data_IF_088966380803
#
_entry.id   IF_088966380803
#
_cell.length_a   1.000
_cell.length_b   1.000
_cell.length_c   1.000
_cell.angle_alpha   90.00
_cell.angle_beta   90.00
_cell.angle_gamma   90.00
#
_symmetry.space_group_name_H-M   'P 1'
#
loop_
_entity.id
_entity.type
_entity.pdbx_description
1 polymer ?
#
# COMPACT_ATOMS: atom_id res chain seq x y z
N UNK A 1 -12.94 6.29 11.61
CA UNK A 1 -12.00 6.69 10.46
C UNK A 1 -11.71 5.43 9.77
N UNK A 2 -12.14 5.06 8.81
CA UNK A 2 -11.85 4.09 7.79
C UNK A 2 -10.56 4.30 7.15
N UNK A 3 -9.22 3.83 7.01
CA UNK A 3 -7.67 3.77 6.35
C UNK A 3 -8.06 4.13 4.36
N UNK A 4 -7.75 4.89 3.80
CA UNK A 4 -7.85 5.14 2.61
C UNK A 4 -7.05 3.58 1.97
N UNK A 5 -6.44 2.96 2.37
CA UNK A 5 -5.79 1.58 1.88
C UNK A 5 -6.37 0.31 2.18
N UNK A 6 -7.81 0.41 3.05
CA UNK A 6 -8.87 -0.20 3.03
C UNK A 6 -10.03 -0.88 1.57
N UNK A 7 -9.79 0.59 0.92
CA UNK A 7 -10.69 0.47 -0.16
C UNK A 7 -9.61 0.97 -1.84
N UNK A 8 -8.81 1.41 -1.39
CA UNK A 8 -7.80 2.18 -2.68
C UNK A 8 -6.42 1.58 -2.32
N UNK A 9 -6.02 0.74 -3.22
CA UNK A 9 -4.67 0.01 -3.46
C UNK A 9 -3.51 1.22 -3.42
N UNK A 10 -4.03 1.91 -4.29
CA UNK A 10 -2.67 3.31 -4.88
C UNK A 10 -3.50 4.62 -4.05
N UNK A 11 -2.60 5.03 -3.41
CA UNK A 11 -3.54 6.21 -2.33
C UNK A 11 -2.10 7.35 -2.51
N UNK A 12 -1.07 7.24 -3.07
CA UNK A 12 0.33 8.00 -3.40
C UNK A 12 0.63 7.94 -4.61
N UNK A 13 1.00 9.41 -4.79
CA UNK A 13 1.27 10.08 -6.32
C UNK A 13 3.03 10.86 -5.90
N UNK A 14 3.87 10.81 -6.41
CA UNK A 14 5.28 11.15 -6.86
C UNK A 14 5.78 10.22 -5.80
N UNK A 15 7.31 10.30 -5.76
CA UNK A 15 8.69 9.21 -5.57
C UNK A 15 9.10 9.93 -4.30
N UNK A 16 8.57 11.39 -4.29
CA UNK A 16 9.49 12.01 -3.22
C UNK A 16 11.03 12.42 -3.55
N UNK A 17 11.49 12.08 -5.49
CA UNK A 17 12.62 12.10 -5.90
C UNK A 17 13.65 13.69 -5.35
N UNK A 18 14.26 13.50 -4.94
CA UNK A 18 15.13 14.98 -4.95
C UNK A 18 16.40 14.92 -6.25
N UNK A 19 15.56 15.98 -6.91
CA UNK A 19 16.54 15.82 -8.34
C UNK A 19 18.25 17.17 -8.21
N UNK A 20 18.93 16.76 -8.67
CA UNK A 20 20.26 17.19 -8.41
C UNK A 20 20.29 18.82 -9.10
N UNK A 21 19.10 18.82 -10.00
CA UNK A 21 19.17 19.91 -10.34
C UNK A 21 18.33 21.32 -9.42
N UNK A 22 18.20 20.48 -8.14
CA UNK A 22 17.71 21.87 -7.16
C UNK A 22 18.88 22.27 -6.40
N UNK A 23 19.95 21.63 -6.33
CA UNK A 23 21.49 21.90 -5.80
C UNK A 23 21.51 23.21 -6.21
N UNK A 24 21.21 23.94 -7.54
CA UNK A 24 21.98 25.06 -8.25
C UNK A 24 21.32 25.95 -7.51
N UNK A 25 20.32 26.00 -6.79
CA UNK A 25 19.23 26.89 -6.69
C UNK A 25 20.27 27.72 -5.23
N UNK A 26 20.75 26.95 -4.75
CA UNK A 26 21.59 27.64 -3.85
C UNK A 26 23.62 27.72 -4.23
N UNK A 27 23.62 26.23 -4.87
CA UNK A 27 25.18 25.86 -4.81
C UNK A 27 25.99 26.60 -6.16
N UNK A 28 26.29 26.69 -6.67
CA UNK A 28 27.15 26.80 -7.93
C UNK A 28 29.10 26.46 -7.95
N UNK A 29 29.34 25.74 -6.96
CA UNK A 29 30.48 25.10 -6.80
C UNK A 29 30.20 23.80 -7.02
N UNK A 30 31.15 23.21 -7.93
CA UNK A 30 31.01 21.91 -8.67
C UNK A 30 31.20 20.65 -7.54
N UNK A 31 32.23 20.99 -6.59
CA UNK A 31 32.70 20.45 -5.63
C UNK A 31 31.73 19.71 -4.57
N UNK A 32 30.53 20.77 -4.01
CA UNK A 32 29.76 20.48 -3.24
C UNK A 32 28.47 19.91 -4.00
N UNK A 33 28.60 19.40 -5.57
CA UNK A 33 27.22 19.14 -6.60
C UNK A 33 27.83 17.72 -6.03
N UNK A 34 28.91 17.36 -6.37
CA UNK A 34 29.55 15.67 -6.06
C UNK A 34 29.71 14.86 -4.97
N UNK A 35 29.09 16.00 -3.94
CA UNK A 35 28.83 14.72 -2.14
C UNK A 35 27.16 15.00 -2.61
N UNK A 36 26.67 15.03 -3.82
CA UNK A 36 25.21 14.48 -3.70
C UNK A 36 24.83 13.30 -3.74
N UNK A 37 25.44 12.16 -3.49
CA UNK A 37 24.92 10.25 -3.44
C UNK A 37 25.37 10.94 -1.90
N UNK A 38 25.97 11.33 -1.08
CA UNK A 38 26.41 11.22 0.20
C UNK A 38 25.08 12.10 1.65
N UNK A 39 23.94 11.06 0.72
CA UNK A 39 22.77 11.47 1.62
C UNK A 39 23.46 11.90 2.96
N UNK A 40 23.84 11.34 3.94
CA UNK A 40 24.12 11.43 5.30
C UNK A 40 24.69 12.67 5.78
N UNK A 41 25.70 13.21 4.56
CA UNK A 41 26.19 14.30 4.91
C UNK A 41 25.31 15.59 4.21
N UNK A 42 24.48 15.12 2.98
CA UNK A 42 23.76 16.34 2.95
C UNK A 42 22.75 16.43 3.47
N UNK A 43 21.55 15.66 4.47
CA UNK A 43 21.26 15.85 5.38
C UNK A 43 21.50 16.38 6.61
N UNK A 44 22.68 16.03 7.19
CA UNK A 44 23.02 16.92 8.34
C UNK A 44 23.20 18.32 7.91
N UNK A 45 24.23 18.97 6.75
CA UNK A 45 24.27 20.23 6.58
C UNK A 45 23.05 20.71 6.39
N UNK A 46 21.99 20.35 5.43
CA UNK A 46 21.05 21.09 5.19
C UNK A 46 19.45 21.40 6.34
N UNK A 47 19.28 19.92 6.47
CA UNK A 47 18.66 19.69 7.86
C UNK A 47 18.49 19.98 9.13
N UNK A 48 19.44 19.33 9.76
CA UNK A 48 20.35 19.24 10.96
C UNK A 48 20.67 20.73 11.28
N UNK A 49 22.00 21.37 10.62
CA UNK A 49 22.65 22.49 10.99
C UNK A 49 21.81 23.62 10.12
N UNK A 50 20.72 23.84 9.22
CA UNK A 50 20.81 24.98 8.58
C UNK A 50 18.92 25.08 8.26
N UNK A 51 18.51 23.85 8.85
CA UNK A 51 16.51 23.90 8.91
C UNK A 51 15.85 23.95 7.69
N UNK A 52 16.69 23.43 6.50
CA UNK A 52 16.36 23.59 5.12
C UNK A 52 15.14 22.88 5.14
N UNK A 53 13.86 22.72 4.28
CA UNK A 53 12.89 22.41 4.24
C UNK A 53 12.87 21.16 3.02
N UNK A 54 12.12 19.75 3.65
CA UNK A 54 12.50 18.57 2.73
C UNK A 54 11.81 18.77 1.08
N UNK A 55 11.22 19.60 1.14
CA UNK A 55 10.55 20.25 -0.53
C UNK A 55 11.14 21.16 -1.28
N UNK A 56 12.28 21.59 -0.63
CA UNK A 56 13.06 22.78 -1.04
C UNK A 56 14.32 21.89 -2.30
N UNK A 57 14.43 20.14 -1.86
CA UNK A 57 15.06 18.90 -2.20
C UNK A 57 13.96 18.37 -3.19
N UNK A 58 13.40 17.47 -2.08
CA UNK A 58 12.49 16.49 -2.84
C UNK A 58 10.89 17.11 -3.36
N UNK A 59 10.58 16.35 -4.32
CA UNK A 59 9.72 16.45 -4.95
C UNK A 59 8.48 16.20 -3.88
N UNK A 60 7.28 16.76 -3.98
CA UNK A 60 5.89 16.56 -2.81
C UNK A 60 5.64 14.75 -3.67
N UNK A 61 5.20 13.76 -2.44
CA UNK A 61 4.01 12.96 -2.29
C UNK A 61 2.66 13.29 -2.05
N UNK A 62 1.91 13.11 -3.17
CA UNK A 62 0.57 13.78 -2.95
C UNK A 62 -0.19 12.60 -2.33
N UNK A 63 -0.54 12.44 -1.46
CA UNK A 63 -1.70 11.28 -0.83
C UNK A 63 -3.13 11.87 -1.91
N UNK A 64 -3.43 11.39 -2.65
CA UNK A 64 -4.71 10.80 -3.37
C UNK A 64 -4.96 9.58 -3.92
N UNK A 65 -6.24 9.22 -4.18
CA UNK A 65 -6.82 7.90 -5.13
C UNK A 65 -6.02 8.41 -6.80
N UNK A 66 -5.25 7.79 -6.99
CA UNK A 66 -4.95 7.42 -8.82
C UNK A 66 -5.49 6.79 -9.36
N UNK A 67 -5.57 5.71 -9.15
CA UNK A 67 -6.43 5.17 -10.27
C UNK A 67 -7.40 4.12 -9.33
N UNK A 68 -8.35 3.96 -10.35
CA UNK A 68 -9.22 2.72 -10.61
C UNK A 68 -8.95 1.59 -11.10
N UNK A 69 -7.99 0.95 -10.81
CA UNK A 69 -7.33 -0.73 -11.85
C UNK A 69 -8.86 -1.29 -12.23
N UNK A 70 -9.16 -1.48 -13.07
CA UNK A 70 -10.11 -2.70 -13.43
C UNK A 70 -9.76 -3.85 -13.60
N UNK A 71 -8.77 -4.55 -13.65
CA UNK A 71 -8.07 -5.65 -13.05
C UNK A 71 -6.09 -5.37 -12.51
N UNK A 72 -6.27 -6.70 -11.59
CA UNK A 72 -5.13 -6.30 -11.16
C UNK A 72 -4.43 -7.47 -11.45
N UNK A 73 -3.08 -7.51 -11.76
CA UNK A 73 -2.02 -8.05 -11.57
C UNK A 73 -1.09 -7.92 -11.16
N UNK A 74 -1.76 -8.45 -9.38
CA UNK A 74 0.27 -8.58 -8.61
C UNK A 74 0.66 -9.64 -9.30
N UNK A 75 2.00 -9.47 -9.91
CA UNK A 75 2.29 -10.68 -10.05
C UNK A 75 2.80 -10.93 -8.97
N UNK A 76 2.61 -11.69 -8.00
CA UNK A 76 2.84 -12.73 -6.75
C UNK A 76 3.33 -14.07 -7.34
N UNK A 77 3.12 -14.30 -8.93
CA UNK A 77 4.13 -15.70 -8.91
C UNK A 77 5.65 -15.18 -9.40
N UNK A 78 5.79 -14.07 -8.95
CA UNK A 78 7.62 -13.88 -8.72
C UNK A 78 8.29 -14.09 -7.36
N UNK A 79 7.31 -14.54 -6.17
CA UNK A 79 7.26 -14.70 -4.83
C UNK A 79 6.94 -16.02 -4.16
N UNK A 80 5.70 -15.89 -4.65
CA UNK A 80 5.00 -17.28 -3.86
C UNK A 80 4.45 -18.29 -5.14
N UNK A 81 4.12 -19.51 -5.32
CA UNK A 81 3.60 -20.59 -5.46
C UNK A 81 1.77 -19.84 -5.66
N UNK A 82 1.10 -19.98 -6.49
CA UNK A 82 -0.36 -19.82 -6.85
C UNK A 82 -1.29 -19.76 -5.73
N UNK A 83 -1.14 -19.93 -4.76
CA UNK A 83 -1.38 -20.32 -3.58
C UNK A 83 -3.09 -19.26 -3.10
N UNK A 84 -3.15 -18.18 -3.88
CA UNK A 84 -4.07 -17.33 -3.45
C UNK A 84 -5.13 -16.86 -4.84
N UNK A 85 -4.81 -18.28 -5.87
CA UNK A 85 -5.61 -18.15 -7.40
C UNK A 85 -7.51 -18.57 -6.90
N UNK A 86 -7.46 -19.51 -6.46
CA UNK A 86 -8.19 -19.79 -5.77
C UNK A 86 -9.53 -18.70 -4.87
N UNK A 87 -8.55 -18.25 -3.78
CA UNK A 87 -9.06 -17.01 -3.11
C UNK A 87 -9.89 -15.91 -3.69
N UNK A 88 -8.64 -15.40 -4.32
CA UNK A 88 -8.88 -14.43 -5.61
C UNK A 88 -10.39 -14.03 -6.74
N UNK A 89 -10.68 -15.60 -7.05
CA UNK A 89 -11.28 -15.96 -8.16
C UNK A 89 -12.86 -16.27 -6.82
N UNK A 90 -12.52 -17.09 -5.67
CA UNK A 90 -13.40 -16.87 -5.03
C UNK A 90 -14.42 -15.44 -4.74
N UNK A 91 -13.43 -14.07 -3.79
CA UNK A 91 -13.70 -13.29 -3.22
C UNK A 91 -14.21 -12.30 -4.76
N UNK A 92 -13.70 -12.59 -5.88
CA UNK A 92 -14.57 -11.76 -7.03
C UNK A 92 -15.70 -12.20 -7.62
N UNK A 93 -15.88 -13.50 -7.34
CA UNK A 93 -17.13 -14.48 -7.84
C UNK A 93 -16.92 -14.83 -9.28
N UNK A 94 -15.74 -15.12 -9.79
CA UNK A 94 -15.30 -15.47 -11.13
C UNK A 94 -14.46 -17.11 -10.86
N UNK A 95 -14.76 -17.33 -11.92
CA UNK A 95 -13.54 -19.53 -12.19
C UNK A 95 -14.60 -20.26 -11.76
N UNK A 96 -15.74 -20.21 -11.72
CA UNK A 96 -17.08 -21.50 -11.85
C UNK A 96 -17.09 -21.65 -12.53
N UNK A 97 -17.08 -23.41 -11.99
CA UNK A 97 -17.38 -24.33 -13.95
C UNK A 97 -18.78 -24.31 -14.02
N UNK A 98 -19.17 -23.78 -15.27
CA UNK A 98 -20.70 -23.04 -15.78
C UNK A 98 -21.96 -22.75 -14.99
N UNK A 99 -20.99 -22.05 -14.27
CA UNK A 99 -22.12 -20.72 -13.59
C UNK A 99 -21.42 -19.54 -13.62
N UNK A 100 -22.91 -18.89 -13.81
CA UNK A 100 -22.40 -17.36 -13.79
C UNK A 100 -21.68 -16.73 -13.03
N UNK A 101 -21.33 -15.46 -13.18
CA UNK A 101 -20.51 -14.41 -12.25
C UNK A 101 -21.00 -14.01 -11.13
N UNK A 102 -20.81 -14.18 -10.22
CA UNK A 102 -21.27 -13.76 -8.68
C UNK A 102 -20.23 -12.98 -8.03
N UNK A 103 -20.42 -11.74 -8.29
CA UNK A 103 -19.46 -11.07 -7.02
C UNK A 103 -19.56 -10.47 -6.06
N UNK A 104 -19.31 -10.93 -5.11
CA UNK A 104 -19.23 -10.24 -3.72
C UNK A 104 -19.88 -8.93 -3.50
N UNK A 105 -20.48 -8.37 -2.62
CA UNK A 105 -20.63 -6.85 -2.04
C UNK A 105 -19.92 -5.93 -1.56
N UNK A 106 -18.59 -7.08 -0.93
CA UNK A 106 -17.20 -6.54 -0.80
C UNK A 106 -16.51 -6.55 -2.13
N UNK A 107 -16.12 -7.71 -2.88
CA UNK A 107 -15.17 -6.85 -4.10
C UNK A 107 -16.16 -5.70 -5.27
N UNK A 108 -17.32 -5.77 -4.86
CA UNK A 108 -18.29 -4.91 -5.90
C UNK A 108 -17.48 -3.46 -5.42
N UNK A 109 -17.24 -3.23 -4.12
CA UNK A 109 -17.28 -2.14 -3.16
C UNK A 109 -15.38 -1.90 -2.65
N UNK A 110 -14.49 -2.90 -3.64
CA UNK A 110 -13.27 -2.72 -3.35
C UNK A 110 -12.61 -2.22 -2.69
N UNK A 111 -13.21 -3.30 -1.62
CA UNK A 111 -12.01 -4.10 -0.41
C UNK A 111 -11.21 -4.62 -0.60
N UNK A 112 -10.43 -4.02 -0.22
CA UNK A 112 -8.72 -4.75 -0.23
C UNK A 112 -8.41 -6.24 0.65
N UNK A 113 -7.56 -7.02 -0.04
CA UNK A 113 -7.41 -8.10 1.00
C UNK A 113 -7.11 -7.44 2.58
N UNK A 114 -5.90 -6.90 2.39
CA UNK A 114 -5.52 -5.87 3.26
C UNK A 114 -6.53 -5.56 4.69
N UNK A 115 -7.61 -5.13 3.83
CA UNK A 115 -8.38 -4.40 4.58
C UNK A 115 -9.16 -5.60 5.47
N UNK A 116 -9.36 -6.92 5.32
CA UNK A 116 -9.67 -8.06 5.75
C UNK A 116 -8.36 -8.72 6.36
N UNK A 117 -7.55 -9.32 5.99
CA UNK A 117 -6.23 -10.04 6.54
C UNK A 117 -5.07 -8.39 7.33
N UNK A 118 -6.19 -8.08 8.40
CA UNK A 118 -5.09 -6.97 8.88
C UNK A 118 -4.34 -7.62 10.37
N UNK A 119 -4.53 -8.89 10.77
CA UNK A 119 -3.75 -9.58 12.10
C UNK A 119 -2.95 -10.42 12.04
N UNK A 120 -1.73 -10.09 12.07
CA UNK A 120 -1.00 -11.01 12.47
C UNK A 120 -0.53 -11.73 13.24
N UNK A 121 -0.49 -13.46 12.75
CA UNK A 121 -1.04 -14.63 12.86
C UNK A 121 0.44 -15.80 13.43
N UNK A 122 0.62 -16.08 13.80
CA UNK A 122 1.78 -17.30 13.56
C UNK A 122 0.88 -18.70 13.22
N UNK A 123 1.35 -19.06 12.45
CA UNK A 123 0.89 -20.35 12.01
C UNK A 123 2.15 -21.11 11.95
N UNK A 124 2.19 -22.49 12.27
CA UNK A 124 3.50 -23.64 12.25
C UNK A 124 3.47 -23.94 10.70
N UNK A 125 4.96 -23.46 10.38
CA UNK A 125 5.77 -23.89 8.94
C UNK A 125 5.18 -22.49 8.21
N UNK A 126 4.92 -21.66 8.60
CA UNK A 126 5.06 -20.32 8.19
C UNK A 126 5.59 -19.80 9.06
N UNK A 127 6.61 -18.54 8.65
CA UNK A 127 6.99 -17.79 9.33
C UNK A 127 6.21 -16.05 10.15
N UNK A 128 5.71 -15.84 9.30
CA UNK A 128 4.12 -15.05 9.90
C UNK A 128 2.78 -14.87 8.90
N UNK A 129 1.60 -15.04 9.06
CA UNK A 129 0.78 -14.77 8.16
C UNK A 129 0.09 -13.77 8.54
N UNK A 130 -1.25 -13.31 7.69
CA UNK A 130 -2.15 -12.54 8.26
C UNK A 130 -3.43 -12.60 7.56
N UNK A 131 -4.35 -12.94 9.33
CA UNK A 131 -5.99 -13.33 8.94
C UNK A 131 -6.61 -12.05 9.05
N UNK A 132 -7.99 -12.77 8.76
CA UNK A 132 -9.15 -11.82 9.14
C UNK A 132 -9.88 -12.11 10.46
N UNK A 133 -10.26 -11.07 11.08
CA UNK A 133 -10.57 -11.49 12.08
C UNK A 133 -12.26 -10.56 12.64
N UNK A 134 -12.74 -10.57 13.79
CA UNK A 134 -13.86 -9.97 14.01
C UNK A 134 -13.61 -8.20 13.91
N UNK A 135 -12.55 -8.48 14.38
CA UNK A 135 -12.11 -6.56 14.61
C UNK A 135 -12.06 -5.86 12.97
N UNK A 136 -11.36 -6.88 12.43
CA UNK A 136 -11.48 -5.85 10.94
C UNK A 136 -12.50 -5.69 10.42
N UNK A 137 -13.72 -6.74 10.48
CA UNK A 137 -15.07 -6.21 10.23
C UNK A 137 -15.33 -5.27 10.65
N UNK A 138 -15.29 -5.22 11.89
CA UNK A 138 -15.95 -4.16 12.28
C UNK A 138 -15.44 -2.66 12.18
N UNK A 139 -14.32 -2.59 11.74
CA UNK A 139 -13.66 -1.51 11.53
C UNK A 139 -14.85 -0.55 10.06
N UNK A 140 -15.00 -1.21 9.77
CA UNK A 140 -15.97 -0.41 8.61
C UNK A 140 -17.99 -0.66 8.83
N UNK A 141 -18.21 -1.94 9.41
CA UNK A 141 -19.59 -2.21 10.45
C UNK A 141 -20.03 -1.78 11.19
N UNK A 142 -19.10 -1.66 11.82
CA UNK A 142 -19.43 -1.67 13.70
C UNK A 142 -19.59 -2.57 14.43
N UNK A 143 -20.35 -2.52 15.25
CA UNK A 143 -20.86 -3.73 16.02
C UNK A 143 -21.92 -4.32 15.41
N UNK A 144 -22.53 -3.94 14.42
CA UNK A 144 -23.61 -4.81 13.44
C UNK A 144 -23.46 -5.95 13.19
N UNK A 145 -21.54 -6.29 12.48
CA UNK A 145 -20.63 -7.58 12.31
C UNK A 145 -19.89 -7.97 13.19
N UNK A 146 -20.46 -7.57 14.48
CA UNK A 146 -19.90 -8.39 15.39
C UNK A 146 -20.16 -10.07 15.28
N UNK A 147 -20.05 -10.52 15.52
CA UNK A 147 -19.83 -12.34 15.41
C UNK A 147 -20.10 -12.61 14.22
N UNK A 148 -20.29 -11.76 13.25
CA UNK A 148 -20.57 -12.44 11.61
C UNK A 148 -19.36 -12.93 11.05
N UNK A 149 -18.48 -13.96 11.62
CA UNK A 149 -17.69 -14.94 10.82
C UNK A 149 -18.14 -15.94 11.33
N UNK A 150 -18.44 -16.06 12.86
CA UNK A 150 -19.06 -17.28 13.22
C UNK A 150 -20.38 -18.09 12.89
N UNK A 151 -20.83 -17.06 12.06
CA UNK A 151 -22.29 -17.12 11.55
C UNK A 151 -22.24 -17.70 9.68
N UNK A 152 -21.04 -17.67 9.31
CA UNK A 152 -20.76 -18.17 7.75
C UNK A 152 -20.37 -19.81 7.96
#
# INVERSE_FOLDING_TARGET
LVSCVGCHETVTSGTGEAGQRRCFNCHNEPERIEQFENTTSVHRVHIAEHNIECTQCHTPILHRVISLAETFELDCAACHQRVHDEQRQMYSGMGGHGTENMPSSMFLARVSCQSCHAIPTQVPGHEEVMKAGEATCMSCHGIRYANILPSW
#
